data_IF_418017572658
#
_entry.id   IF_418017572658
#
_cell.length_a   1.000
_cell.length_b   1.000
_cell.length_c   1.000
_cell.angle_alpha   90.00
_cell.angle_beta   90.00
_cell.angle_gamma   90.00
#
_symmetry.space_group_name_H-M   'P 1'
#
loop_
_entity.id
_entity.type
_entity.pdbx_description
1 polymer ?
#
# COMPACT_ATOMS: atom_id res chain seq x y z
N UNK A 1 9.98 -10.74 -5.44
CA UNK A 1 9.78 -10.66 -7.39
C UNK A 1 8.14 -9.54 -7.05
N UNK A 2 7.73 -8.48 -7.07
CA UNK A 2 6.27 -8.08 -8.05
C UNK A 2 6.21 -9.01 -8.80
N UNK A 3 4.74 -9.04 -8.60
CA UNK A 3 4.08 -9.80 -8.78
C UNK A 3 2.52 -9.05 -9.54
N UNK A 4 2.17 -9.37 -10.81
CA UNK A 4 1.26 -8.85 -11.66
C UNK A 4 0.03 -9.21 -10.92
N UNK A 5 -1.33 -8.50 -11.09
CA UNK A 5 -2.43 -8.47 -10.47
C UNK A 5 -2.85 -10.11 -11.05
N UNK A 6 -2.80 -10.42 -12.32
CA UNK A 6 -2.51 -11.94 -12.56
C UNK A 6 -1.61 -12.94 -12.19
N UNK A 7 -1.11 -12.76 -11.35
CA UNK A 7 -0.30 -13.13 -10.35
C UNK A 7 0.89 -13.94 -10.63
N UNK A 8 1.19 -13.32 -11.91
CA UNK A 8 2.23 -13.57 -12.40
C UNK A 8 3.37 -12.87 -12.28
N UNK A 9 4.78 -13.62 -12.27
CA UNK A 9 6.14 -11.92 -11.60
C UNK A 9 6.06 -11.21 -13.04
N UNK A 10 6.22 -9.91 -12.40
CA UNK A 10 6.21 -8.68 -13.28
C UNK A 10 7.71 -8.71 -14.07
N UNK A 11 8.45 -8.28 -15.16
CA UNK A 11 9.72 -8.07 -15.78
C UNK A 11 10.16 -6.93 -15.06
N UNK A 12 11.23 -7.10 -15.19
CA UNK A 12 12.00 -6.11 -14.64
C UNK A 12 11.87 -4.66 -15.25
N UNK A 13 11.46 -4.39 -16.14
CA UNK A 13 11.15 -3.19 -16.47
C UNK A 13 9.35 -2.42 -16.18
N UNK A 14 8.51 -3.74 -15.68
CA UNK A 14 7.51 -3.29 -15.61
C UNK A 14 7.25 -3.16 -14.07
N UNK A 15 7.89 -3.79 -13.19
CA UNK A 15 8.83 -4.12 -11.66
C UNK A 15 9.42 -2.42 -11.13
N UNK A 16 9.96 -1.60 -12.50
CA UNK A 16 10.58 -0.48 -12.26
C UNK A 16 9.40 0.53 -12.46
N UNK A 17 8.78 -0.11 -13.20
CA UNK A 17 7.84 1.15 -13.30
C UNK A 17 6.63 1.04 -12.67
N UNK A 18 6.44 0.22 -11.81
CA UNK A 18 5.09 0.05 -10.88
C UNK A 18 6.09 0.70 -9.58
N UNK A 19 7.53 0.58 -9.27
CA UNK A 19 7.90 1.19 -8.25
C UNK A 19 8.14 2.57 -8.49
N UNK A 20 7.84 3.16 -9.82
CA UNK A 20 8.37 4.54 -10.00
C UNK A 20 7.06 5.38 -9.97
N UNK A 21 5.43 4.72 -9.90
CA UNK A 21 4.20 4.53 -9.93
C UNK A 21 4.05 5.02 -8.86
N UNK A 22 4.20 4.18 -7.70
CA UNK A 22 4.14 4.58 -6.03
C UNK A 22 5.11 5.81 -5.52
N UNK A 23 5.85 6.35 -6.29
CA UNK A 23 6.18 7.14 -6.15
C UNK A 23 5.30 8.35 -6.59
N UNK A 24 5.23 8.06 -8.05
CA UNK A 24 4.12 9.15 -8.52
C UNK A 24 2.90 9.22 -7.56
N UNK A 25 2.41 8.20 -6.91
CA UNK A 25 1.35 7.87 -6.43
C UNK A 25 0.88 9.24 -5.09
N UNK A 26 2.50 9.08 -5.03
CA UNK A 26 2.58 10.09 -3.65
C UNK A 26 3.15 11.51 -3.86
N UNK A 27 2.93 11.50 -5.31
CA UNK A 27 2.91 13.50 -5.99
C UNK A 27 1.74 14.11 -6.65
N UNK A 28 0.55 13.40 -6.37
CA UNK A 28 -0.92 13.89 -6.52
C UNK A 28 -1.98 13.34 -6.10
N UNK A 29 -1.85 12.46 -4.94
CA UNK A 29 -3.11 11.60 -4.17
C UNK A 29 -3.57 13.02 -3.16
N UNK A 30 -4.60 12.86 -2.47
CA UNK A 30 -5.13 13.45 -1.43
C UNK A 30 -4.48 13.57 -0.54
N UNK A 31 -3.91 14.28 0.43
CA UNK A 31 -3.50 13.70 1.68
C UNK A 31 -4.59 13.13 2.55
N UNK A 32 -4.23 12.23 3.81
CA UNK A 32 -4.73 10.93 4.22
C UNK A 32 -4.60 11.30 5.60
N UNK A 33 -5.76 11.64 6.56
CA UNK A 33 -6.02 11.35 7.91
C UNK A 33 -6.22 10.09 8.52
N UNK A 34 -5.81 9.90 9.68
CA UNK A 34 -6.60 8.43 10.52
C UNK A 34 -7.41 9.03 10.71
N UNK A 35 -8.52 8.06 11.01
CA UNK A 35 -10.00 8.49 11.34
C UNK A 35 -10.44 7.34 12.80
N UNK A 36 -10.04 6.40 12.10
CA UNK A 36 -10.19 5.31 13.41
C UNK A 36 -9.39 4.00 13.08
N UNK A 37 -9.10 3.44 14.40
CA UNK A 37 -8.01 2.45 14.33
C UNK A 37 -8.66 1.22 14.99
N UNK A 38 -8.14 0.70 14.12
CA UNK A 38 -8.87 -1.26 14.21
C UNK A 38 -8.83 -1.39 15.60
N UNK A 39 -10.09 -2.40 16.47
CA UNK A 39 -9.74 -2.69 17.92
C UNK A 39 -9.61 -3.81 17.85
N UNK A 40 -9.39 -4.79 16.44
CA UNK A 40 -8.48 -6.25 16.00
C UNK A 40 -7.18 -5.82 15.37
N UNK A 41 -6.64 -6.35 16.33
CA UNK A 41 -5.05 -6.67 15.83
C UNK A 41 -5.41 -7.93 14.68
N UNK A 42 -4.01 -7.61 14.34
CA UNK A 42 -3.45 -9.10 12.77
C UNK A 42 -2.51 -9.45 12.72
N UNK A 43 -1.77 -10.93 12.74
CA UNK A 43 -1.06 -11.52 12.95
C UNK A 43 -0.14 -11.72 11.48
N UNK A 44 1.04 -11.18 11.25
CA UNK A 44 2.01 -11.58 9.88
C UNK A 44 3.41 -12.22 10.15
N UNK A 45 3.08 -14.08 10.25
CA UNK A 45 4.90 -13.99 10.67
C UNK A 45 4.58 -13.89 12.50
N UNK A 46 5.61 -13.58 13.21
CA UNK A 46 6.01 -13.39 14.34
C UNK A 46 5.41 -12.05 14.74
N UNK A 47 5.02 -10.93 13.70
CA UNK A 47 4.52 -9.52 14.14
C UNK A 47 3.43 -9.17 13.54
N UNK A 48 2.84 -8.53 15.32
CA UNK A 48 1.48 -7.80 15.03
C UNK A 48 1.02 -6.63 14.38
N UNK A 49 0.39 -6.72 14.07
CA UNK A 49 -0.43 -5.02 13.16
C UNK A 49 -1.99 -4.44 13.70
N UNK A 50 -2.10 -3.50 13.07
CA UNK A 50 -3.31 -2.56 13.62
C UNK A 50 -3.53 -2.34 12.29
N UNK A 51 -5.17 -2.52 12.18
CA UNK A 51 -5.74 -1.57 10.92
C UNK A 51 -5.88 -0.19 10.89
N UNK A 52 -5.70 0.23 10.45
CA UNK A 52 -5.81 2.49 10.73
C UNK A 52 -6.75 2.23 9.35
N UNK A 53 -8.39 3.09 9.55
CA UNK A 53 -8.85 4.35 8.26
C UNK A 53 -8.27 5.07 8.10
N UNK A 54 -8.13 5.13 6.93
CA UNK A 54 -7.99 6.70 6.31
C UNK A 54 -8.56 7.02 5.62
N UNK A 55 -8.95 9.14 5.65
CA UNK A 55 -9.92 9.33 4.90
C UNK A 55 -9.28 10.79 4.23
N UNK A 56 -9.75 11.41 2.80
CA UNK A 56 -8.84 12.26 2.35
C UNK A 56 -9.13 13.31 3.34
N UNK A 57 -7.94 14.16 3.80
CA UNK A 57 -7.83 15.71 4.49
C UNK A 57 -8.05 16.49 3.24
N UNK A 58 -9.40 17.49 3.10
CA UNK A 58 -9.79 18.42 2.55
C UNK A 58 -11.00 19.15 2.68
#
# INVERSE_FOLDING_TARGET
MPTGPDGLPLSDEAAVAAAGAEDSAAAGGPLLRAVDWGTVSFIISDHVGTWVDLEPVG
#
